data_IF_226228957246
#
_entry.id   IF_226228957246
#
_cell.length_a   1.000
_cell.length_b   1.000
_cell.length_c   1.000
_cell.angle_alpha   90.00
_cell.angle_beta   90.00
_cell.angle_gamma   90.00
#
_symmetry.space_group_name_H-M   'P 1'
#
loop_
_entity.id
_entity.type
_entity.pdbx_description
1 polymer ?
#
# COMPACT_ATOMS: atom_id res chain seq x y z
N UNK A 1 -31.73 -30.46 -93.04
CA UNK A 1 -32.71 -29.46 -92.28
C UNK A 1 -33.56 -29.97 -91.04
N UNK A 2 -33.26 -29.37 -90.40
CA UNK A 2 -34.23 -29.01 -89.53
C UNK A 2 -34.91 -30.08 -88.32
N UNK A 3 -34.55 -30.11 -87.13
CA UNK A 3 -35.01 -29.41 -85.78
C UNK A 3 -35.98 -30.18 -85.27
N UNK A 4 -36.10 -30.35 -83.77
CA UNK A 4 -36.99 -29.87 -82.92
C UNK A 4 -38.27 -30.99 -82.68
N UNK A 5 -37.54 -32.02 -81.66
CA UNK A 5 -37.89 -31.62 -80.49
C UNK A 5 -39.73 -31.86 -80.16
N UNK A 6 -40.50 -33.10 -79.27
CA UNK A 6 -40.75 -32.43 -77.79
C UNK A 6 -41.19 -33.19 -77.14
N UNK A 7 -40.77 -34.28 -76.25
CA UNK A 7 -40.62 -34.47 -74.39
C UNK A 7 -42.29 -34.16 -74.03
N UNK A 8 -41.79 -35.39 -73.12
CA UNK A 8 -42.74 -35.30 -71.61
C UNK A 8 -43.73 -35.31 -71.26
N UNK A 9 -43.84 -35.93 -70.05
CA UNK A 9 -45.17 -35.93 -69.04
C UNK A 9 -46.17 -36.70 -68.91
N UNK A 10 -46.85 -36.96 -67.95
CA UNK A 10 -46.64 -37.23 -66.42
C UNK A 10 -47.71 -38.04 -65.76
N UNK A 11 -47.06 -38.83 -64.74
CA UNK A 11 -46.62 -38.28 -63.22
C UNK A 11 -48.00 -38.17 -62.21
N UNK A 12 -47.65 -39.17 -60.93
CA UNK A 12 -48.16 -39.27 -59.50
C UNK A 12 -49.78 -39.22 -59.38
N UNK A 13 -50.25 -39.88 -58.46
CA UNK A 13 -50.07 -39.63 -57.22
C UNK A 13 -50.86 -40.73 -56.64
N UNK A 14 -50.58 -41.74 -55.74
CA UNK A 14 -50.80 -42.20 -54.09
C UNK A 14 -50.00 -42.18 -53.58
N UNK A 15 -49.69 -41.18 -52.67
CA UNK A 15 -48.82 -41.32 -51.18
C UNK A 15 -49.24 -41.63 -50.32
N UNK A 16 -48.93 -43.17 -49.43
CA UNK A 16 -49.35 -43.43 -47.80
C UNK A 16 -47.67 -43.87 -47.75
N UNK A 17 -47.27 -42.82 -46.59
CA UNK A 17 -46.02 -43.52 -45.54
C UNK A 17 -45.14 -44.31 -45.73
N UNK A 18 -44.07 -44.75 -46.53
CA UNK A 18 -43.25 -45.09 -45.66
C UNK A 18 -41.75 -44.57 -45.92
N UNK A 19 -40.57 -44.66 -45.17
CA UNK A 19 -39.89 -43.45 -44.63
C UNK A 19 -38.87 -44.22 -45.79
N UNK A 20 -38.01 -42.86 -46.21
CA UNK A 20 -36.92 -42.52 -47.34
C UNK A 20 -35.87 -43.91 -47.11
N UNK A 21 -35.70 -44.78 -48.32
CA UNK A 21 -34.81 -45.77 -48.11
C UNK A 21 -33.80 -45.37 -47.45
N UNK A 22 -32.73 -45.85 -46.96
CA UNK A 22 -31.63 -45.87 -46.39
C UNK A 22 -30.46 -46.35 -47.63
N UNK A 23 -29.43 -44.94 -47.56
CA UNK A 23 -28.47 -46.02 -48.85
C UNK A 23 -28.46 -47.33 -48.32
N UNK A 24 -28.34 -48.09 -49.55
CA UNK A 24 -28.39 -49.67 -49.44
C UNK A 24 -27.15 -49.84 -49.49
N UNK A 25 -26.52 -50.60 -48.85
CA UNK A 25 -25.28 -51.31 -48.54
C UNK A 25 -25.31 -52.38 -49.65
N UNK A 26 -24.39 -51.82 -50.58
CA UNK A 26 -24.21 -52.43 -51.70
C UNK A 26 -23.38 -53.55 -51.57
N UNK A 27 -22.99 -53.80 -49.85
CA UNK A 27 -22.33 -54.64 -49.44
C UNK A 27 -22.55 -56.27 -49.45
N UNK A 28 -24.23 -56.51 -49.17
CA UNK A 28 -24.59 -57.90 -48.84
C UNK A 28 -25.05 -58.29 -49.93
N UNK A 29 -25.36 -58.03 -51.50
CA UNK A 29 -25.97 -58.36 -52.47
C UNK A 29 -25.42 -58.76 -53.81
N UNK A 30 -23.36 -58.57 -53.86
CA UNK A 30 -23.09 -59.39 -55.01
C UNK A 30 -22.77 -60.36 -54.87
N UNK A 31 -23.47 -61.68 -54.69
CA UNK A 31 -23.43 -63.35 -55.13
C UNK A 31 -22.95 -63.22 -56.51
N UNK A 32 -23.35 -62.50 -57.46
CA UNK A 32 -23.34 -62.40 -58.71
C UNK A 32 -22.35 -61.06 -59.35
N UNK A 33 -21.84 -61.85 -60.80
CA UNK A 33 -21.27 -60.81 -61.63
C UNK A 33 -21.98 -59.64 -62.18
N UNK A 34 -23.60 -60.25 -62.78
CA UNK A 34 -24.52 -59.52 -63.40
C UNK A 34 -25.10 -58.53 -62.24
N UNK A 35 -24.85 -58.92 -60.84
CA UNK A 35 -25.38 -58.08 -59.90
C UNK A 35 -24.76 -56.22 -59.82
N UNK A 36 -23.16 -57.07 -59.64
CA UNK A 36 -21.89 -55.86 -59.97
C UNK A 36 -22.52 -54.95 -61.27
N UNK A 37 -22.41 -55.81 -62.25
CA UNK A 37 -23.16 -54.57 -63.31
C UNK A 37 -23.95 -54.07 -63.42
N UNK A 38 -25.33 -54.25 -62.98
CA UNK A 38 -26.51 -53.36 -63.01
C UNK A 38 -26.47 -52.86 -61.88
N UNK A 39 -25.77 -52.98 -60.74
CA UNK A 39 -25.53 -51.51 -60.10
C UNK A 39 -24.62 -50.57 -60.31
N UNK A 40 -23.34 -50.89 -61.18
CA UNK A 40 -22.46 -50.18 -62.02
C UNK A 40 -23.08 -49.38 -62.77
N UNK A 41 -24.01 -50.17 -63.43
CA UNK A 41 -24.63 -49.28 -64.84
C UNK A 41 -26.20 -48.08 -63.95
N UNK A 42 -26.30 -48.28 -62.56
CA UNK A 42 -27.14 -47.51 -62.08
C UNK A 42 -26.53 -46.11 -61.73
N UNK A 43 -25.41 -46.56 -60.72
CA UNK A 43 -24.71 -45.26 -60.54
C UNK A 43 -23.80 -44.39 -61.64
N UNK A 44 -23.34 -45.43 -62.78
CA UNK A 44 -23.47 -44.37 -63.80
C UNK A 44 -24.25 -43.92 -64.62
N UNK A 45 -25.73 -44.00 -64.70
CA UNK A 45 -26.25 -43.07 -65.19
C UNK A 45 -26.77 -42.74 -64.21
N UNK A 46 -27.21 -42.57 -62.79
CA UNK A 46 -27.19 -41.46 -62.05
C UNK A 46 -26.20 -40.36 -62.15
N UNK A 47 -24.50 -40.67 -62.32
CA UNK A 47 -23.98 -39.77 -62.42
C UNK A 47 -24.06 -38.61 -63.97
N UNK A 48 -24.24 -39.42 -64.59
CA UNK A 48 -24.78 -38.90 -65.94
C UNK A 48 -26.35 -37.93 -66.06
N UNK A 49 -27.06 -38.27 -65.29
CA UNK A 49 -28.19 -37.40 -65.55
C UNK A 49 -28.06 -36.42 -64.24
N UNK A 50 -27.12 -36.13 -63.46
CA UNK A 50 -26.80 -35.27 -62.08
C UNK A 50 -25.04 -35.60 -61.87
N UNK A 51 -24.63 -34.59 -62.61
CA UNK A 51 -23.12 -34.71 -62.35
C UNK A 51 -22.67 -33.84 -61.69
N UNK A 52 -23.23 -34.25 -59.97
CA UNK A 52 -22.84 -33.30 -58.85
C UNK A 52 -21.66 -34.05 -58.14
N UNK A 53 -20.84 -33.05 -57.56
CA UNK A 53 -19.73 -33.56 -56.60
C UNK A 53 -20.22 -34.63 -55.95
N UNK A 54 -20.96 -34.79 -55.47
CA UNK A 54 -21.39 -35.85 -54.81
C UNK A 54 -21.76 -37.48 -55.38
N UNK A 55 -22.08 -37.36 -56.71
CA UNK A 55 -22.49 -38.26 -56.94
C UNK A 55 -21.32 -38.85 -57.64
N UNK A 56 -20.59 -37.76 -58.21
CA UNK A 56 -18.86 -38.02 -58.43
C UNK A 56 -18.05 -38.42 -57.61
N UNK A 57 -17.99 -38.63 -56.16
CA UNK A 57 -17.38 -39.23 -55.37
C UNK A 57 -18.43 -40.33 -55.12
N UNK A 58 -19.53 -41.17 -55.20
CA UNK A 58 -20.05 -42.26 -54.77
C UNK A 58 -19.52 -42.98 -55.65
N UNK A 59 -19.41 -42.66 -57.24
CA UNK A 59 -19.12 -43.19 -58.32
C UNK A 59 -17.46 -43.75 -58.26
N UNK A 60 -16.65 -42.73 -57.48
CA UNK A 60 -15.03 -42.99 -57.27
C UNK A 60 -15.16 -44.33 -56.25
N UNK A 61 -15.94 -43.97 -55.58
CA UNK A 61 -15.69 -44.94 -54.11
C UNK A 61 -16.41 -46.31 -54.66
N UNK A 62 -17.02 -46.83 -55.19
CA UNK A 62 -17.33 -47.88 -55.94
C UNK A 62 -16.51 -48.40 -57.11
N UNK A 63 -15.82 -47.46 -57.94
CA UNK A 63 -14.97 -48.32 -58.42
C UNK A 63 -13.58 -48.23 -57.86
N UNK A 64 -13.65 -47.58 -56.83
CA UNK A 64 -11.97 -47.85 -55.79
C UNK A 64 -11.87 -49.00 -55.36
N UNK A 65 -12.83 -49.18 -54.86
CA UNK A 65 -13.30 -50.94 -54.16
C UNK A 65 -13.45 -51.99 -54.73
N UNK A 66 -13.17 -51.76 -55.54
CA UNK A 66 -12.83 -52.83 -56.93
C UNK A 66 -11.77 -53.52 -57.23
N UNK A 67 -11.88 -55.05 -56.67
CA UNK A 67 -10.18 -55.62 -56.78
C UNK A 67 -9.21 -55.74 -58.20
N UNK A 68 -8.73 -55.99 -58.99
CA UNK A 68 -7.57 -55.81 -59.62
C UNK A 68 -8.22 -56.55 -60.62
N UNK A 69 -8.76 -57.93 -60.52
CA UNK A 69 -9.47 -58.79 -60.87
C UNK A 69 -11.16 -58.25 -61.46
N UNK A 70 -11.52 -57.59 -61.25
CA UNK A 70 -12.97 -56.98 -60.86
C UNK A 70 -13.21 -55.96 -62.58
N UNK A 71 -12.11 -55.30 -61.83
CA UNK A 71 -11.45 -54.15 -62.75
C UNK A 71 -11.35 -54.96 -64.25
N UNK A 72 -10.34 -55.73 -64.19
CA UNK A 72 -10.05 -56.10 -65.69
C UNK A 72 -11.40 -56.60 -66.01
N UNK A 73 -12.22 -57.14 -65.84
CA UNK A 73 -13.40 -58.03 -66.16
C UNK A 73 -14.48 -57.05 -66.29
N UNK A 74 -14.65 -55.51 -65.97
CA UNK A 74 -15.65 -54.75 -65.51
C UNK A 74 -14.57 -53.87 -67.34
N UNK A 75 -13.33 -53.51 -67.80
CA UNK A 75 -12.64 -53.02 -68.88
C UNK A 75 -13.29 -54.21 -70.19
N UNK A 76 -12.73 -55.44 -70.15
CA UNK A 76 -13.63 -56.33 -70.84
C UNK A 76 -15.14 -56.30 -71.38
N UNK A 77 -15.55 -55.67 -70.47
CA UNK A 77 -17.24 -55.30 -70.58
C UNK A 77 -17.38 -53.85 -71.39
N UNK A 78 -15.85 -53.28 -71.60
CA UNK A 78 -16.46 -51.91 -72.52
C UNK A 78 -16.30 -50.63 -71.24
N UNK A 79 -16.35 -50.97 -70.21
CA UNK A 79 -15.94 -50.02 -69.01
C UNK A 79 -14.90 -49.17 -69.36
N UNK A 80 -14.62 -47.95 -69.35
CA UNK A 80 -13.57 -46.81 -69.53
C UNK A 80 -12.77 -46.67 -68.48
N UNK A 81 -12.13 -46.78 -67.44
CA UNK A 81 -11.94 -46.25 -66.00
C UNK A 81 -10.85 -45.07 -66.60
N UNK A 82 -10.07 -44.94 -67.39
CA UNK A 82 -8.62 -44.06 -67.50
C UNK A 82 -9.27 -42.38 -68.03
N UNK A 83 -10.70 -42.41 -68.33
CA UNK A 83 -11.37 -41.30 -68.19
C UNK A 83 -11.77 -40.63 -66.85
N UNK A 84 -11.77 -41.32 -65.90
CA UNK A 84 -12.17 -41.32 -65.05
C UNK A 84 -11.53 -40.84 -63.80
N UNK A 85 -10.99 -39.19 -63.75
CA UNK A 85 -10.27 -38.54 -62.92
C UNK A 85 -11.23 -38.67 -61.25
N UNK A 86 -10.96 -39.45 -60.35
CA UNK A 86 -11.01 -39.33 -59.07
C UNK A 86 -10.54 -38.59 -58.44
N UNK A 87 -11.13 -37.69 -57.23
CA UNK A 87 -10.75 -36.70 -56.63
C UNK A 87 -9.87 -37.44 -55.53
N UNK A 88 -8.63 -36.98 -55.12
CA UNK A 88 -8.07 -37.75 -54.02
C UNK A 88 -8.71 -38.00 -52.62
N UNK A 89 -7.90 -38.35 -51.54
CA UNK A 89 -9.19 -38.36 -50.11
C UNK A 89 -8.31 -36.83 -49.73
N UNK A 90 -7.79 -36.40 -50.11
CA UNK A 90 -7.23 -34.67 -49.84
C UNK A 90 -7.75 -34.14 -50.25
N UNK A 91 -8.25 -33.95 -51.77
CA UNK A 91 -9.60 -33.26 -51.96
C UNK A 91 -10.73 -33.24 -51.42
N UNK A 92 -10.66 -34.67 -50.79
CA UNK A 92 -12.56 -34.85 -50.88
C UNK A 92 -12.50 -34.23 -49.02
N UNK A 93 -11.47 -35.06 -48.55
CA UNK A 93 -11.58 -33.87 -46.95
C UNK A 93 -11.43 -32.62 -47.14
N UNK A 94 -10.44 -31.63 -48.15
CA UNK A 94 -11.06 -30.52 -48.47
C UNK A 94 -12.25 -29.67 -48.78
N UNK A 95 -12.84 -30.62 -49.50
CA UNK A 95 -14.66 -30.15 -50.08
C UNK A 95 -14.89 -30.51 -48.71
N UNK A 96 -15.27 -30.80 -47.21
CA UNK A 96 -15.94 -31.24 -46.39
C UNK A 96 -15.39 -30.42 -45.33
N UNK A 97 -14.66 -29.64 -45.02
CA UNK A 97 -13.88 -28.38 -44.49
C UNK A 97 -12.34 -28.01 -44.75
N UNK A 98 -12.18 -26.62 -45.50
CA UNK A 98 -11.20 -25.96 -46.09
C UNK A 98 -10.22 -26.19 -45.47
N UNK A 99 -9.25 -26.68 -45.86
CA UNK A 99 -7.42 -27.15 -44.98
C UNK A 99 -7.37 -28.25 -44.12
N UNK A 100 -8.63 -28.81 -43.90
CA UNK A 100 -8.44 -30.48 -43.54
C UNK A 100 -7.83 -31.65 -44.43
N UNK A 101 -7.92 -31.48 -45.77
CA UNK A 101 -7.34 -32.11 -46.83
C UNK A 101 -5.52 -32.28 -46.31
N UNK A 102 -5.16 -30.71 -46.59
CA UNK A 102 -3.58 -30.79 -46.45
C UNK A 102 -3.11 -30.75 -45.10
N UNK A 103 -3.85 -30.79 -44.21
CA UNK A 103 -3.76 -31.25 -43.09
C UNK A 103 -3.41 -32.68 -42.45
N UNK A 104 -4.22 -33.22 -43.09
CA UNK A 104 -4.14 -34.30 -43.24
C UNK A 104 -3.74 -35.51 -43.99
N UNK A 105 -2.51 -34.50 -45.29
CA UNK A 105 -1.58 -34.79 -45.80
C UNK A 105 -0.44 -34.84 -44.75
N UNK A 106 0.00 -33.20 -44.54
CA UNK A 106 0.87 -33.50 -43.66
C UNK A 106 1.23 -34.10 -42.51
N UNK A 107 0.32 -34.53 -41.87
CA UNK A 107 0.16 -35.72 -40.96
C UNK A 107 0.64 -37.24 -41.57
N UNK A 108 0.10 -37.54 -42.45
CA UNK A 108 0.19 -38.95 -43.11
C UNK A 108 2.35 -39.02 -43.40
N UNK A 109 2.38 -38.06 -44.06
CA UNK A 109 3.41 -37.65 -44.33
C UNK A 109 4.96 -37.63 -43.08
N UNK A 110 4.78 -37.08 -41.96
CA UNK A 110 5.56 -36.50 -41.05
C UNK A 110 4.00 -36.71 -39.66
N UNK A 111 4.34 -37.69 -38.59
CA UNK A 111 3.30 -37.59 -37.62
C UNK A 111 4.07 -36.82 -36.75
N UNK A 112 4.23 -35.56 -36.66
CA UNK A 112 4.86 -35.25 -35.71
C UNK A 112 4.13 -33.79 -34.68
N UNK A 113 4.74 -33.63 -33.63
CA UNK A 113 3.77 -32.93 -33.22
C UNK A 113 2.83 -31.66 -33.57
N UNK A 114 3.51 -30.80 -33.92
CA UNK A 114 3.15 -29.31 -35.24
C UNK A 114 2.13 -30.28 -36.11
N UNK A 115 2.23 -31.09 -36.77
CA UNK A 115 1.09 -32.03 -37.53
C UNK A 115 -0.46 -32.14 -36.98
N UNK A 116 0.41 -33.03 -35.95
CA UNK A 116 -0.52 -33.58 -35.14
C UNK A 116 -1.44 -32.81 -34.92
N UNK A 117 -0.89 -31.29 -33.78
CA UNK A 117 -2.15 -30.50 -33.30
C UNK A 117 -2.47 -29.62 -34.44
N UNK A 118 -2.32 -29.61 -35.94
CA UNK A 118 -2.89 -29.04 -37.21
C UNK A 118 -4.19 -29.57 -37.57
N UNK A 119 -3.56 -31.20 -37.51
CA UNK A 119 -4.76 -31.70 -37.97
C UNK A 119 -6.16 -31.87 -36.61
N UNK A 120 -5.80 -31.91 -35.60
CA UNK A 120 -6.30 -31.84 -34.58
C UNK A 120 -7.15 -30.68 -34.40
N UNK A 121 -6.83 -29.43 -34.79
CA UNK A 121 -7.54 -28.26 -34.69
C UNK A 121 -9.00 -28.40 -35.77
N UNK A 122 -8.48 -28.83 -36.92
CA UNK A 122 -9.51 -29.09 -37.70
C UNK A 122 -10.22 -30.38 -37.16
N UNK A 123 -10.09 -31.26 -36.63
CA UNK A 123 -10.99 -32.38 -36.03
C UNK A 123 -11.86 -32.26 -35.11
N UNK A 124 -11.37 -31.33 -34.19
CA UNK A 124 -11.83 -30.82 -32.85
C UNK A 124 -13.42 -29.71 -33.13
N UNK A 125 -13.10 -28.94 -34.31
CA UNK A 125 -14.19 -28.26 -35.01
C UNK A 125 -15.08 -28.94 -35.95
N UNK A 126 -15.39 -30.34 -36.16
CA UNK A 126 -16.18 -31.00 -37.31
C UNK A 126 -17.15 -30.97 -36.72
N UNK A 127 -18.39 -30.53 -37.56
CA UNK A 127 -20.15 -30.97 -36.92
C UNK A 127 -20.19 -32.60 -37.31
N UNK A 128 -21.07 -33.16 -36.46
CA UNK A 128 -22.14 -34.41 -36.63
C UNK A 128 -21.66 -34.80 -37.88
N UNK A 129 -22.38 -33.61 -38.79
CA UNK A 129 -22.97 -33.72 -40.09
C UNK A 129 -21.58 -34.21 -40.86
N UNK A 130 -20.60 -33.33 -40.62
CA UNK A 130 -19.17 -33.08 -41.47
C UNK A 130 -18.33 -34.62 -41.24
N UNK A 131 -18.51 -34.86 -39.43
CA UNK A 131 -18.00 -36.54 -39.02
C UNK A 131 -18.36 -37.66 -40.07
N UNK A 132 -19.99 -37.38 -39.96
CA UNK A 132 -20.61 -38.48 -40.82
C UNK A 132 -20.57 -38.47 -41.96
N UNK A 133 -20.46 -37.61 -43.22
CA UNK A 133 -20.08 -37.40 -44.37
C UNK A 133 -18.35 -37.96 -44.56
N UNK A 134 -17.65 -37.80 -43.45
CA UNK A 134 -16.16 -37.98 -43.57
C UNK A 134 -16.14 -39.96 -43.09
N UNK A 135 -17.22 -40.72 -42.45
CA UNK A 135 -17.61 -41.98 -42.35
C UNK A 135 -17.92 -42.61 -43.51
N UNK A 136 -18.93 -41.83 -44.36
CA UNK A 136 -19.43 -42.47 -45.01
C UNK A 136 -18.76 -42.41 -46.64
N UNK A 137 -17.22 -41.59 -46.71
CA UNK A 137 -16.39 -41.88 -47.62
C UNK A 137 -15.73 -42.73 -47.47
N UNK A 138 -15.56 -43.68 -45.99
CA UNK A 138 -14.71 -44.61 -46.17
C UNK A 138 -13.15 -44.15 -45.68
N UNK A 139 -13.22 -43.04 -45.51
CA UNK A 139 -11.94 -41.90 -44.53
C UNK A 139 -11.48 -42.26 -43.24
N UNK A 140 -11.04 -43.25 -42.95
CA UNK A 140 -10.44 -43.17 -41.09
C UNK A 140 -9.72 -42.41 -41.06
N UNK A 141 -9.85 -41.62 -39.80
CA UNK A 141 -8.72 -40.23 -38.97
C UNK A 141 -8.70 -40.57 -37.62
N UNK A 142 -7.68 -41.40 -37.88
CA UNK A 142 -6.74 -42.13 -36.32
C UNK A 142 -6.25 -41.14 -35.85
N UNK A 143 -5.86 -40.23 -35.84
CA UNK A 143 -5.15 -39.32 -34.79
C UNK A 143 -5.63 -38.92 -33.04
N UNK A 144 -4.78 -39.60 -32.29
CA UNK A 144 -4.34 -39.77 -30.98
C UNK A 144 -4.56 -37.91 -30.66
N UNK A 145 -5.56 -37.37 -30.77
CA UNK A 145 -5.62 -35.53 -30.12
C UNK A 145 -6.02 -35.82 -28.83
N UNK A 146 -4.54 -35.51 -28.41
CA UNK A 146 -4.19 -35.33 -26.83
C UNK A 146 -5.15 -34.54 -26.45
N UNK A 147 -6.01 -34.17 -25.17
CA UNK A 147 -6.54 -32.90 -24.66
C UNK A 147 -6.19 -31.99 -25.20
N UNK A 148 -6.75 -30.64 -25.87
CA UNK A 148 -6.01 -29.48 -25.97
C UNK A 148 -4.99 -29.12 -24.84
N UNK A 149 -4.14 -28.23 -25.09
CA UNK A 149 -3.08 -27.17 -24.11
C UNK A 149 -4.73 -26.40 -23.01
N UNK A 150 -5.29 -26.29 -24.20
CA UNK A 150 -6.43 -25.64 -22.77
C UNK A 150 -7.19 -26.94 -21.65
N UNK A 151 -7.28 -27.74 -22.56
CA UNK A 151 -8.11 -28.94 -21.60
C UNK A 151 -6.85 -29.46 -20.79
N UNK A 152 -5.95 -29.81 -21.20
CA UNK A 152 -5.01 -29.91 -20.12
C UNK A 152 -4.47 -29.07 -19.31
N UNK A 153 -4.56 -28.06 -19.60
CA UNK A 153 -4.44 -26.74 -17.89
C UNK A 153 -5.54 -26.98 -17.37
N UNK A 154 -6.88 -27.28 -18.09
CA UNK A 154 -8.12 -27.04 -17.02
C UNK A 154 -8.53 -28.36 -16.27
N UNK A 155 -7.19 -29.31 -16.69
CA UNK A 155 -7.44 -30.91 -15.64
C UNK A 155 -6.70 -30.14 -14.77
N UNK A 156 -5.73 -29.60 -14.93
CA UNK A 156 -4.95 -29.18 -13.43
C UNK A 156 -5.43 -28.86 -12.51
N UNK A 157 -6.33 -27.24 -13.18
CA UNK A 157 -6.87 -26.69 -12.47
C UNK A 157 -7.82 -26.15 -13.29
N UNK A 158 -8.97 -26.12 -12.81
CA UNK A 158 -10.44 -25.72 -13.46
C UNK A 158 -10.14 -24.22 -13.95
N UNK A 159 -10.41 -24.20 -15.29
CA UNK A 159 -10.12 -22.71 -16.09
C UNK A 159 -9.13 -22.35 -16.49
N UNK A 160 -7.73 -22.86 -16.13
CA UNK A 160 -6.65 -22.44 -16.12
C UNK A 160 -6.08 -22.21 -17.79
N UNK A 161 -6.84 -23.61 -18.50
CA UNK A 161 -6.43 -23.76 -19.82
C UNK A 161 -7.15 -21.86 -20.23
N UNK A 162 -8.39 -21.82 -20.13
CA UNK A 162 -9.15 -20.95 -20.68
C UNK A 162 -8.45 -19.43 -20.42
N UNK A 163 -8.11 -19.27 -18.63
CA UNK A 163 -7.29 -18.06 -18.64
C UNK A 163 -6.23 -17.53 -19.58
N UNK A 164 -5.43 -18.79 -19.45
CA UNK A 164 -4.10 -19.01 -19.97
C UNK A 164 -4.23 -18.51 -22.08
N UNK A 165 -5.29 -19.30 -21.98
CA UNK A 165 -5.64 -18.82 -23.81
C UNK A 165 -5.84 -17.69 -24.33
N UNK A 166 -6.97 -16.99 -22.93
CA UNK A 166 -7.25 -15.57 -23.25
C UNK A 166 -6.07 -14.67 -23.17
N UNK A 167 -5.49 -14.71 -22.12
CA UNK A 167 -4.05 -14.33 -21.47
C UNK A 167 -3.19 -13.98 -23.02
N UNK A 168 -3.03 -15.29 -23.61
CA UNK A 168 -2.20 -15.48 -24.72
C UNK A 168 -3.04 -14.36 -26.15
N UNK A 169 -4.19 -14.77 -26.31
CA UNK A 169 -4.80 -13.46 -27.33
C UNK A 169 -4.90 -12.15 -26.90
N UNK A 170 -5.17 -11.80 -25.75
CA UNK A 170 -4.75 -10.39 -25.60
C UNK A 170 -4.28 -9.76 -24.45
N UNK A 171 -3.06 -9.52 -23.80
CA UNK A 171 -2.51 -8.89 -23.02
C UNK A 171 -2.89 -7.58 -22.41
N UNK A 172 -3.53 -7.76 -21.07
CA UNK A 172 -4.29 -6.37 -20.96
C UNK A 172 -4.38 -6.53 -19.10
N UNK A 173 -4.46 -5.65 -18.32
CA UNK A 173 -4.95 -5.65 -17.24
C UNK A 173 -6.04 -7.12 -16.79
N UNK A 174 -7.26 -7.31 -17.25
CA UNK A 174 -7.89 -8.05 -17.15
C UNK A 174 -7.98 -9.34 -17.38
N UNK A 175 -7.38 -9.48 -18.38
CA UNK A 175 -6.72 -11.24 -18.60
C UNK A 175 -5.83 -11.65 -18.16
N UNK A 176 -4.35 -10.35 -17.61
CA UNK A 176 -3.55 -10.83 -16.84
C UNK A 176 -3.81 -11.34 -15.60
N UNK A 177 -4.93 -10.07 -14.90
CA UNK A 177 -5.59 -10.88 -13.51
C UNK A 177 -6.57 -11.93 -13.06
N UNK A 178 -6.68 -12.60 -14.33
CA UNK A 178 -7.52 -13.50 -14.63
C UNK A 178 -6.73 -14.82 -14.95
N UNK A 179 -5.68 -14.47 -15.65
CA UNK A 179 -4.81 -15.56 -14.97
C UNK A 179 -4.21 -15.80 -13.97
N UNK A 180 -3.29 -14.45 -13.34
CA UNK A 180 -2.94 -14.51 -12.24
C UNK A 180 -3.81 -14.97 -11.29
N UNK A 181 -4.74 -14.57 -10.78
CA UNK A 181 -5.97 -15.15 -9.70
C UNK A 181 -5.56 -16.68 -10.08
N UNK A 182 -5.79 -17.50 -11.34
CA UNK A 182 -5.92 -18.95 -10.96
C UNK A 182 -3.72 -19.47 -10.80
N UNK A 183 -3.16 -18.71 -11.44
CA UNK A 183 -1.96 -19.31 -10.70
C UNK A 183 -1.07 -19.22 -9.33
N UNK A 184 -1.86 -17.93 -8.81
CA UNK A 184 -1.31 -17.56 -7.33
C UNK A 184 -1.23 -18.65 -6.28
N UNK A 185 -3.00 -19.74 -6.76
CA UNK A 185 -3.63 -20.74 -5.95
C UNK A 185 -2.87 -22.08 -6.66
N UNK A 186 -2.46 -22.48 -7.28
CA UNK A 186 -1.28 -23.44 -7.96
C UNK A 186 -1.08 -24.17 -6.86
N UNK A 187 -1.01 -25.49 -6.41
CA UNK A 187 0.10 -25.86 -5.31
C UNK A 187 1.44 -26.22 -6.47
N UNK A 188 2.88 -26.58 -5.58
CA UNK A 188 3.73 -27.25 -6.45
C UNK A 188 3.32 -28.09 -7.25
N UNK A 189 2.32 -29.11 -6.93
CA UNK A 189 2.37 -30.56 -7.73
C UNK A 189 1.74 -30.08 -9.19
N UNK A 190 0.74 -29.27 -9.01
CA UNK A 190 0.15 -28.69 -10.14
C UNK A 190 0.72 -27.91 -11.08
N UNK A 191 1.82 -26.89 -10.40
CA UNK A 191 3.07 -25.94 -11.15
C UNK A 191 3.56 -27.28 -12.11
N UNK A 192 4.75 -28.09 -11.18
CA UNK A 192 4.87 -29.28 -11.99
C UNK A 192 4.54 -29.60 -13.11
N UNK A 193 3.47 -30.01 -13.03
CA UNK A 193 2.24 -30.65 -14.03
C UNK A 193 2.19 -29.32 -14.81
N UNK A 194 2.46 -28.09 -14.73
CA UNK A 194 1.77 -27.06 -16.11
C UNK A 194 3.58 -27.00 -16.84
N UNK A 195 4.64 -26.89 -15.75
CA UNK A 195 5.83 -27.00 -16.23
C UNK A 195 6.07 -28.54 -17.15
N UNK A 196 5.66 -29.22 -16.74
CA UNK A 196 5.72 -31.04 -17.18
C UNK A 196 5.17 -30.65 -19.13
N UNK A 197 4.17 -30.04 -18.96
CA UNK A 197 3.15 -29.66 -20.34
C UNK A 197 4.39 -28.71 -21.27
N UNK A 198 5.13 -28.21 -20.84
CA UNK A 198 6.26 -26.98 -21.47
C UNK A 198 5.62 -25.87 -21.58
N UNK A 199 4.80 -25.50 -20.44
CA UNK A 199 3.40 -23.99 -20.85
C UNK A 199 4.54 -23.20 -19.60
N UNK A 200 4.79 -21.76 -20.01
CA UNK A 200 5.47 -21.09 -18.98
C UNK A 200 4.25 -20.22 -18.84
N UNK A 201 4.40 -20.08 -17.48
CA UNK A 201 3.00 -18.64 -16.66
C UNK A 201 3.90 -17.94 -16.14
N UNK A 202 4.23 -16.97 -16.96
CA UNK A 202 4.67 -15.66 -16.54
C UNK A 202 4.33 -14.56 -16.12
N UNK A 203 3.06 -14.53 -15.80
CA UNK A 203 2.09 -13.22 -16.21
C UNK A 203 2.87 -12.39 -14.70
N UNK A 204 3.40 -10.99 -14.46
CA UNK A 204 3.79 -10.30 -13.60
C UNK A 204 2.41 -9.84 -12.77
N UNK A 205 1.92 -10.77 -11.51
CA UNK A 205 0.91 -10.61 -11.32
C UNK A 205 1.08 -9.78 -9.97
N UNK A 206 0.66 -8.48 -9.77
CA UNK A 206 0.31 -7.67 -8.68
C UNK A 206 0.44 -8.73 -7.62
N UNK A 207 1.34 -8.30 -6.51
CA UNK A 207 1.61 -8.47 -4.94
C UNK A 207 0.36 -8.34 -4.52
N UNK A 208 -0.14 -8.84 -3.01
CA UNK A 208 -1.35 -8.27 -2.42
C UNK A 208 -0.95 -6.47 -1.70
N UNK A 209 0.36 -6.57 -1.83
CA UNK A 209 0.50 -5.50 -1.33
C UNK A 209 0.28 -4.25 -2.95
N UNK A 210 0.43 -4.69 -4.13
CA UNK A 210 0.16 -3.84 -5.17
C UNK A 210 -1.55 -4.02 -5.55
N UNK A 211 -1.82 -4.64 -5.02
CA UNK A 211 -3.50 -5.03 -5.12
C UNK A 211 -4.23 -3.75 -3.81
N UNK A 212 -3.82 -3.93 -2.60
CA UNK A 212 -4.32 -2.99 -1.57
C UNK A 212 -3.77 -1.82 -2.17
N UNK A 213 -2.81 -1.30 -2.86
CA UNK A 213 -2.22 -0.04 -2.84
C UNK A 213 -3.13 0.63 -4.35
N UNK A 214 -3.67 -0.08 -5.49
CA UNK A 214 -4.90 0.41 -5.62
C UNK A 214 -5.94 0.62 -5.31
N UNK A 215 -6.53 0.35 -4.26
CA UNK A 215 -7.90 0.47 -3.82
C UNK A 215 -7.63 1.42 -3.31
N UNK A 216 -6.44 1.90 -2.41
CA UNK A 216 -6.07 2.93 -1.78
C UNK A 216 -4.45 3.32 -0.86
N UNK A 217 -3.73 4.49 -1.81
CA UNK A 217 -2.65 4.43 -2.13
C UNK A 217 -2.14 4.34 -0.27
N UNK A 218 -0.93 3.97 -0.37
CA UNK A 218 -0.27 3.34 1.20
C UNK A 218 -1.16 1.71 1.64
N UNK A 219 -1.81 1.80 1.40
CA UNK A 219 -2.50 0.80 2.03
C UNK A 219 -1.75 -0.54 2.19
N UNK A 220 -0.83 -0.73 1.29
CA UNK A 220 -0.25 -2.27 0.72
C UNK A 220 0.82 -2.04 1.80
N UNK A 221 1.31 -1.15 2.06
CA UNK A 221 2.38 -1.50 2.65
C UNK A 221 2.17 -1.17 4.73
N UNK A 222 1.19 -0.48 4.57
CA UNK A 222 0.85 0.01 5.61
C UNK A 222 0.05 -1.64 6.39
N UNK A 223 -0.57 -1.96 5.87
CA UNK A 223 -1.19 -3.90 5.76
C UNK A 223 0.17 -4.54 6.00
N UNK A 224 1.31 -4.45 5.00
CA UNK A 224 2.37 -5.41 5.06
C UNK A 224 3.07 -4.91 6.66
N UNK A 225 3.25 -3.73 6.95
CA UNK A 225 3.87 -3.66 8.47
C UNK A 225 3.05 -3.97 9.58
N UNK A 226 1.94 -3.84 9.75
CA UNK A 226 0.96 -4.25 10.73
C UNK A 226 1.49 -6.06 10.83
N UNK A 227 1.31 -6.44 9.79
CA UNK A 227 1.34 -7.96 9.74
C UNK A 227 3.19 -8.79 10.13
N UNK A 228 3.53 -7.96 9.51
CA UNK A 228 4.94 -8.45 9.82
C UNK A 228 5.55 -8.25 11.36
N UNK A 229 4.93 -6.81 12.29
CA UNK A 229 5.25 -6.54 13.28
C UNK A 229 3.94 -5.90 14.21
N UNK A 230 2.97 -6.35 15.04
CA UNK A 230 1.52 -5.89 14.94
C UNK A 230 1.69 -4.98 16.35
N UNK A 231 2.74 -3.57 16.05
CA UNK A 231 3.02 -3.15 17.35
C UNK A 231 2.55 -1.63 17.06
N UNK A 232 2.14 -0.88 18.02
CA UNK A 232 1.30 0.42 18.30
C UNK A 232 1.48 1.04 16.90
N UNK A 233 2.71 1.36 16.69
CA UNK A 233 2.77 2.39 15.82
C UNK A 233 2.23 1.59 14.15
N UNK A 234 3.05 0.76 13.80
CA UNK A 234 2.06 0.19 12.68
C UNK A 234 0.95 -0.29 12.38
N UNK A 235 0.11 -0.59 13.66
CA UNK A 235 -1.58 -0.65 14.09
C UNK A 235 -2.07 1.33 13.88
N UNK A 236 -1.47 2.00 14.30
CA UNK A 236 -2.28 3.15 13.94
C UNK A 236 -2.25 3.92 12.35
N UNK A 237 -0.99 2.98 11.77
CA UNK A 237 -0.78 3.69 10.17
C UNK A 237 -1.29 2.82 9.48
N UNK A 238 -2.12 1.68 9.89
CA UNK A 238 -2.88 0.67 9.41
C UNK A 238 -4.32 1.59 9.67
N UNK A 239 -4.65 2.34 10.76
CA UNK A 239 -6.14 2.35 11.44
C UNK A 239 -6.13 3.56 10.37
N UNK A 240 -5.23 4.65 10.55
CA UNK A 240 -5.42 5.80 9.69
C UNK A 240 -5.99 5.92 7.96
N UNK A 241 -5.29 4.86 7.72
CA UNK A 241 -5.90 4.53 6.34
C UNK A 241 -7.09 3.57 6.41
N UNK A 242 -7.34 2.50 6.72
CA UNK A 242 -8.67 1.40 6.95
C UNK A 242 -9.74 2.85 7.12
N UNK A 243 -9.89 3.53 8.44
CA UNK A 243 -10.62 4.52 8.30
C UNK A 243 -11.02 5.23 7.43
N UNK A 244 -10.09 5.70 6.46
CA UNK A 244 -10.65 6.77 5.94
C UNK A 244 -10.89 5.79 4.17
N UNK A 245 -11.34 4.83 3.96
CA UNK A 245 -11.87 3.70 3.47
C UNK A 245 -13.72 4.13 3.51
N UNK A 246 -14.04 4.63 1.78
CA UNK A 246 -15.68 3.96 1.33
C UNK A 246 -15.89 2.86 1.36
N UNK A 247 -17.35 2.43 1.79
CA UNK A 247 -17.97 1.19 1.73
C UNK A 247 -17.36 0.31 0.43
N UNK A 248 -17.39 1.00 -0.93
CA UNK A 248 -16.96 0.38 -1.71
C UNK A 248 -15.69 -0.12 -1.97
N UNK A 249 -14.55 0.77 -1.23
CA UNK A 249 -13.10 0.21 -0.81
C UNK A 249 -13.16 -1.01 -0.06
N UNK A 250 -13.73 -0.73 0.47
CA UNK A 250 -13.99 -2.15 1.78
C UNK A 250 -14.39 -3.00 1.41
N UNK A 251 -15.15 -3.12 0.52
CA UNK A 251 -16.35 -4.24 -0.61
C UNK A 251 -14.42 -5.42 -1.11
N UNK A 252 -13.73 -4.34 -1.97
CA UNK A 252 -12.91 -4.27 -2.78
C UNK A 252 -11.75 -4.94 -1.52
N UNK A 253 -11.40 -4.47 -0.38
CA UNK A 253 -10.69 -4.83 0.26
C UNK A 253 -11.15 -6.40 0.89
N UNK A 254 -12.20 -6.54 1.00
CA UNK A 254 -12.87 -7.82 1.30
C UNK A 254 -13.12 -9.13 0.70
N UNK A 255 -12.81 -8.59 -0.96
CA UNK A 255 -12.85 -9.44 -2.02
C UNK A 255 -11.14 -10.37 -1.82
N UNK A 256 -10.06 -9.18 -1.63
CA UNK A 256 -9.10 -10.18 -1.35
C UNK A 256 -8.68 -10.73 -0.61
N UNK A 257 -9.61 -11.22 0.30
CA UNK A 257 -9.77 -12.04 1.37
C UNK A 257 -8.62 -10.91 2.58
N UNK A 258 -8.85 -10.27 2.76
CA UNK A 258 -7.79 -9.26 3.59
C UNK A 258 -9.27 -8.81 4.72
N UNK A 259 -9.22 -8.45 6.04
CA UNK A 259 -10.21 -8.59 7.17
C UNK A 259 -9.26 -7.53 7.82
N UNK A 260 -9.82 -6.42 8.07
CA UNK A 260 -9.74 -5.45 9.34
C UNK A 260 -10.13 -5.51 10.83
N UNK A 261 -10.98 -6.97 11.06
CA UNK A 261 -11.96 -6.71 11.63
C UNK A 261 -11.26 -7.05 13.23
N UNK A 262 -9.98 -7.48 12.99
CA UNK A 262 -9.10 -7.83 14.17
C UNK A 262 -8.52 -6.69 14.45
N UNK A 263 -8.02 -5.88 13.52
CA UNK A 263 -7.51 -4.65 13.78
C UNK A 263 -8.28 -3.69 14.82
N UNK A 264 -8.07 -3.85 16.07
CA UNK A 264 -8.44 -2.98 17.17
C UNK A 264 -8.24 -1.32 16.94
N UNK A 265 -9.10 -0.94 15.97
CA UNK A 265 -8.92 0.57 15.53
C UNK A 265 -9.78 1.10 17.23
N UNK A 266 -8.83 1.27 17.53
CA UNK A 266 -9.05 1.89 19.40
C UNK A 266 -9.10 3.78 18.37
N UNK A 267 -10.80 3.97 18.61
CA UNK A 267 -10.39 5.55 18.17
C UNK A 267 -9.67 6.06 18.16
N UNK A 268 -8.70 6.89 17.34
CA UNK A 268 -7.78 8.12 17.08
C UNK A 268 -7.81 8.58 18.25
N UNK A 269 -6.24 8.51 18.58
CA UNK A 269 -6.17 9.19 20.37
C UNK A 269 -6.79 10.38 20.47
N UNK A 270 -7.88 10.22 21.29
CA UNK A 270 -8.28 11.63 21.38
C UNK A 270 -7.12 12.76 21.65
N UNK A 271 -7.26 14.28 21.22
CA UNK A 271 -6.75 15.11 21.63
C UNK A 271 -5.76 15.33 22.96
N UNK A 272 -6.58 14.62 23.68
CA UNK A 272 -6.26 14.32 25.46
C UNK A 272 -5.36 13.41 25.46
N UNK A 273 -5.46 12.25 24.95
CA UNK A 273 -4.63 10.75 25.19
C UNK A 273 -3.39 11.22 24.22
N UNK A 274 -3.56 11.98 23.40
CA UNK A 274 -2.27 12.44 22.48
C UNK A 274 -1.13 13.41 23.32
N UNK A 275 -1.88 14.66 23.72
CA UNK A 275 -0.97 15.56 24.34
C UNK A 275 -0.87 14.76 25.82
N UNK A 276 -1.27 13.91 26.58
CA UNK A 276 -1.00 12.89 27.61
C UNK A 276 0.49 12.00 27.59
N UNK A 277 0.49 11.77 25.85
CA UNK A 277 1.30 10.83 26.01
C UNK A 277 2.93 11.83 25.97
N UNK A 278 3.11 13.31 25.69
CA UNK A 278 3.94 14.20 25.73
C UNK A 278 4.18 14.14 26.66
N UNK A 279 3.38 14.84 27.69
CA UNK A 279 3.32 14.69 29.19
C UNK A 279 2.47 14.52 29.68
N UNK A 280 2.89 13.80 30.79
CA UNK A 280 1.56 13.08 32.02
C UNK A 280 0.48 14.38 32.49
N UNK A 281 -0.66 14.00 32.17
CA UNK A 281 -1.47 14.69 32.42
C UNK A 281 -1.92 16.52 31.28
N UNK A 282 -0.90 16.56 30.53
CA UNK A 282 -1.36 17.92 29.76
C UNK A 282 -2.46 17.72 28.92
N UNK A 283 -2.49 16.44 28.44
CA UNK A 283 -4.29 16.47 27.74
C UNK A 283 -5.43 16.62 28.91
N UNK A 284 -5.11 16.14 29.72
CA UNK A 284 -6.25 16.41 30.97
C UNK A 284 -6.01 18.00 31.28
N UNK A 285 -5.13 18.72 31.44
CA UNK A 285 -5.25 20.12 32.01
C UNK A 285 -5.52 20.72 30.95
N UNK A 286 -4.91 20.63 29.72
CA UNK A 286 -5.23 21.08 28.33
C UNK A 286 -6.94 21.50 28.09
N UNK A 287 -7.57 20.03 28.44
CA UNK A 287 -9.08 19.95 28.24
C UNK A 287 -9.86 20.81 29.11
N UNK A 288 -9.33 20.87 30.61
CA UNK A 288 -9.81 21.49 31.72
C UNK A 288 -9.93 22.70 31.42
N UNK A 289 -8.70 23.72 30.97
CA UNK A 289 -8.28 24.46 30.48
C UNK A 289 -9.51 24.87 29.08
N UNK A 290 -9.99 24.22 28.58
CA UNK A 290 -10.54 24.78 27.26
C UNK A 290 -12.10 24.77 27.15
N UNK A 291 -12.72 23.73 28.39
CA UNK A 291 -13.51 23.47 29.03
C UNK A 291 -14.20 24.88 30.02
N UNK A 292 -13.35 25.51 30.77
CA UNK A 292 -13.99 26.77 31.39
C UNK A 292 -12.01 27.22 31.89
N UNK A 293 -12.00 28.64 31.38
CA UNK A 293 -10.98 29.49 31.07
C UNK A 293 -10.88 30.19 33.00
N UNK A 294 -10.30 29.45 33.45
CA UNK A 294 -10.10 30.78 34.87
C UNK A 294 -9.06 30.45 35.72
N UNK A 295 -8.57 30.77 36.55
CA UNK A 295 -7.44 31.00 37.70
C UNK A 295 -6.88 29.68 37.99
N UNK A 296 -7.85 28.78 38.45
CA UNK A 296 -7.54 27.24 38.75
C UNK A 296 -7.16 26.19 37.59
N UNK A 297 -7.72 26.20 36.37
CA UNK A 297 -7.49 25.49 35.20
C UNK A 297 -6.30 25.87 34.30
N UNK A 298 -6.14 27.65 34.42
CA UNK A 298 -4.93 28.23 33.78
C UNK A 298 -3.88 27.98 34.72
N UNK A 299 -3.97 28.14 35.89
CA UNK A 299 -2.82 27.36 36.79
C UNK A 299 -2.21 25.75 36.79
N UNK A 300 -3.49 25.19 36.48
CA UNK A 300 -2.95 23.66 36.26
C UNK A 300 -2.29 23.40 34.93
N UNK A 301 -2.85 24.40 33.87
CA UNK A 301 -1.90 23.65 32.70
C UNK A 301 -0.58 24.48 32.97
N UNK A 302 -0.60 25.30 32.95
CA UNK A 302 1.23 26.00 33.37
C UNK A 302 1.72 25.66 34.13
N UNK A 303 1.49 24.89 35.66
CA UNK A 303 2.59 23.83 36.20
C UNK A 303 2.83 23.15 34.92
N UNK A 304 2.41 22.38 34.10
CA UNK A 304 2.56 21.52 33.08
C UNK A 304 3.66 22.26 32.06
N UNK A 305 2.77 22.76 31.55
CA UNK A 305 4.01 23.63 30.28
C UNK A 305 4.81 24.61 30.84
N UNK A 306 5.42 24.73 32.26
CA UNK A 306 6.68 25.24 31.98
C UNK A 306 7.54 24.48 32.45
N UNK A 307 7.45 23.05 32.24
CA UNK A 307 8.49 22.30 32.65
C UNK A 307 8.30 21.98 31.34
N UNK A 308 7.66 21.58 30.32
CA UNK A 308 7.84 21.33 28.56
C UNK A 308 9.74 21.47 28.10
N UNK A 309 10.74 20.28 28.14
CA UNK A 309 11.42 20.76 26.85
C UNK A 309 10.77 21.05 25.78
N UNK A 310 12.01 21.50 25.06
CA UNK A 310 11.98 22.03 23.64
C UNK A 310 11.57 21.14 22.68
N UNK A 311 12.24 20.25 22.46
CA UNK A 311 11.09 19.02 21.57
C UNK A 311 9.98 18.09 22.08
N UNK A 312 9.30 18.86 23.42
CA UNK A 312 7.70 18.54 23.70
C UNK A 312 7.24 19.68 23.15
N UNK A 313 7.74 20.75 23.52
CA UNK A 313 7.06 22.20 23.09
C UNK A 313 6.19 21.72 21.43
N UNK A 314 7.74 21.46 20.56
CA UNK A 314 7.44 21.20 19.09
C UNK A 314 6.29 20.01 18.67
N UNK A 315 6.62 18.93 20.00
CA UNK A 315 5.31 17.82 19.63
C UNK A 315 4.13 18.50 19.51
N UNK A 316 3.85 19.06 21.01
CA UNK A 316 2.65 19.91 21.57
C UNK A 316 2.45 20.58 19.64
N UNK A 317 3.58 21.53 19.28
CA UNK A 317 2.54 22.26 18.21
C UNK A 317 2.63 21.67 16.83
N UNK A 318 3.01 20.38 16.32
CA UNK A 318 3.01 19.33 15.24
C UNK A 318 1.25 19.11 15.60
N UNK A 319 0.60 19.37 16.99
CA UNK A 319 -0.80 18.44 17.19
C UNK A 319 -1.52 19.41 17.04
N UNK A 320 -1.11 21.23 16.28
CA UNK A 320 -1.89 21.71 15.85
C UNK A 320 -2.58 23.16 17.74
N UNK A 321 -2.02 22.56 18.83
CA UNK A 321 -1.80 23.04 19.90
C UNK A 321 -1.23 24.30 19.98
N UNK A 322 -1.58 25.58 20.15
CA UNK A 322 -0.88 26.39 20.88
C UNK A 322 -1.25 26.91 22.12
N UNK A 323 -0.07 26.54 22.78
CA UNK A 323 0.15 27.42 24.20
C UNK A 323 0.90 28.41 24.60
N UNK A 324 1.04 29.40 23.47
CA UNK A 324 1.65 30.10 23.77
C UNK A 324 0.74 31.45 24.36
N UNK A 325 -0.41 31.17 23.91
CA UNK A 325 -1.46 32.03 24.24
C UNK A 325 -2.07 31.85 25.64
N UNK A 326 -1.58 30.94 26.44
CA UNK A 326 -1.71 30.78 27.68
C UNK A 326 -0.86 31.90 28.93
N UNK A 327 -1.58 32.75 29.13
CA UNK A 327 -0.88 33.72 29.66
C UNK A 327 -0.86 33.31 31.44
N UNK A 328 0.66 32.17 31.58
CA UNK A 328 0.97 31.58 32.76
C UNK A 328 1.62 32.79 33.77
N UNK A 329 0.57 32.63 35.10
CA UNK A 329 0.89 33.50 35.89
C UNK A 329 2.70 33.20 36.19
N UNK A 330 3.45 34.27 36.31
CA UNK A 330 4.56 33.89 36.19
C UNK A 330 4.74 33.79 37.67
N UNK A 331 6.19 32.79 37.91
CA UNK A 331 6.56 32.64 39.27
C UNK A 331 7.12 34.08 39.48
N UNK A 332 7.45 33.85 40.90
CA UNK A 332 8.00 35.64 41.25
C UNK A 332 9.89 35.57 41.01
N UNK A 333 10.24 34.44 40.55
CA UNK A 333 11.38 34.19 40.40
C UNK A 333 11.62 35.13 38.56
N UNK A 334 10.65 34.35 37.81
CA UNK A 334 10.48 34.82 36.43
C UNK A 334 10.10 35.80 36.39
N UNK A 335 8.87 37.05 37.29
CA UNK A 335 8.48 37.85 37.20
C UNK A 335 10.11 38.88 37.22
N UNK A 336 10.84 38.30 38.24
CA UNK A 336 11.92 39.34 38.85
C UNK A 336 12.97 39.09 37.47
N UNK A 337 12.90 38.27 37.07
CA UNK A 337 14.12 37.94 36.07
C UNK A 337 13.49 38.33 34.58
N UNK A 338 11.95 39.03 34.34
CA UNK A 338 11.51 39.59 33.24
C UNK A 338 12.41 41.44 33.62
N UNK A 339 12.01 41.99 34.89
CA UNK A 339 12.15 43.42 35.13
C UNK A 339 13.67 43.22 34.89
N UNK A 340 15.00 42.23 35.33
CA UNK A 340 16.02 42.36 34.97
C UNK A 340 16.48 41.19 35.21
N UNK A 341 17.43 40.53 34.00
CA UNK A 341 18.00 39.52 34.35
C UNK A 341 18.62 38.50 35.27
N UNK A 342 18.26 37.74 35.72
CA UNK A 342 19.26 37.20 37.35
C UNK A 342 18.98 37.78 38.39
N UNK A 343 17.88 38.81 38.46
CA UNK A 343 17.47 39.23 39.27
C UNK A 343 16.58 38.47 40.58
N UNK A 344 15.39 37.56 39.87
CA UNK A 344 15.22 36.43 40.40
C UNK A 344 16.12 35.55 41.33
N UNK A 345 17.18 34.95 40.91
CA UNK A 345 17.92 33.80 41.27
C UNK A 345 18.53 35.08 42.66
N UNK A 346 18.82 36.01 42.34
CA UNK A 346 19.71 36.80 43.76
C UNK A 346 18.17 36.91 44.54
N UNK A 347 17.30 37.26 44.54
CA UNK A 347 16.08 37.40 45.51
C UNK A 347 15.93 36.24 45.98
N UNK A 348 15.71 34.82 44.97
CA UNK A 348 15.80 33.61 46.21
C UNK A 348 16.89 33.35 46.74
N UNK A 349 18.11 33.53 46.91
CA UNK A 349 19.26 33.15 47.33
C UNK A 349 19.39 34.49 48.58
N UNK A 350 18.87 35.39 48.50
CA UNK A 350 18.67 36.59 49.63
C UNK A 350 17.25 35.75 50.44
N UNK A 351 16.09 35.41 50.15
CA UNK A 351 15.14 34.61 50.68
C UNK A 351 15.34 33.26 51.14
N UNK A 352 16.50 32.55 50.69
CA UNK A 352 17.07 31.50 51.33
C UNK A 352 17.66 31.36 52.48
N UNK A 353 18.91 32.81 52.86
CA UNK A 353 19.53 32.79 54.06
C UNK A 353 19.55 34.23 54.53
N UNK A 354 18.51 35.62 54.20
CA UNK A 354 18.47 37.08 54.43
C UNK A 354 19.10 37.16 55.49
N UNK A 355 20.04 36.93 56.52
CA UNK A 355 20.74 37.36 57.64
C UNK A 355 22.39 36.83 56.66
N UNK A 356 22.47 36.11 55.52
CA UNK A 356 23.91 36.53 55.33
C UNK A 356 24.48 37.53 54.33
N UNK A 357 24.93 38.19 54.88
CA UNK A 357 25.97 39.70 54.07
C UNK A 357 26.18 39.87 52.96
N UNK A 358 26.40 38.22 52.49
CA UNK A 358 26.74 37.95 51.01
C UNK A 358 25.96 38.29 50.24
N UNK A 359 24.48 37.64 50.58
CA UNK A 359 23.53 37.44 49.72
C UNK A 359 22.79 38.77 49.40
N UNK A 360 22.91 39.57 50.97
CA UNK A 360 22.21 40.88 51.18
C UNK A 360 23.10 42.16 50.37
N UNK A 361 24.15 41.50 50.47
CA UNK A 361 25.28 42.22 49.26
C UNK A 361 24.91 42.59 47.59
N UNK A 362 24.73 41.15 47.34
CA UNK A 362 24.32 40.81 45.90
C UNK A 362 23.16 41.49 45.33
N UNK A 363 22.23 41.21 46.19
CA UNK A 363 20.61 41.87 46.49
C UNK A 363 20.74 42.92 45.80
N UNK A 364 21.50 44.20 46.95
CA UNK A 364 21.84 45.30 46.95
C UNK A 364 22.61 45.87 45.68
N UNK A 365 23.29 44.93 44.97
CA UNK A 365 24.63 45.60 44.31
C UNK A 365 22.96 45.38 42.81
N UNK A 366 22.38 44.54 42.79
CA UNK A 366 21.55 44.09 41.60
C UNK A 366 20.48 44.98 41.47
N UNK A 367 20.02 45.85 42.99
CA UNK A 367 19.18 46.25 42.71
C UNK A 367 19.54 48.15 42.53
N UNK A 368 20.95 48.73 42.84
CA UNK A 368 21.49 49.65 42.22
C UNK A 368 21.67 49.65 41.31
N UNK A 369 21.74 48.68 40.93
CA UNK A 369 21.99 48.28 38.64
C UNK A 369 20.94 48.66 38.17
N UNK A 370 19.18 48.36 38.55
CA UNK A 370 18.32 48.65 38.00
C UNK A 370 18.13 49.98 37.75
N UNK A 371 17.14 50.47 36.23
CA UNK A 371 16.95 51.47 36.05
C UNK A 371 15.55 52.31 36.86
N UNK A 372 15.05 53.41 36.83
CA UNK A 372 14.10 54.01 37.94
C UNK A 372 12.60 53.34 37.01
N UNK A 373 12.33 52.79 36.04
CA UNK A 373 11.60 51.74 36.14
C UNK A 373 11.06 50.09 35.83
N UNK A 374 12.43 49.67 36.33
CA UNK A 374 12.70 48.58 36.86
C UNK A 374 12.37 48.74 38.21
N UNK A 375 13.24 50.11 38.83
CA UNK A 375 13.07 50.06 40.34
C UNK A 375 11.33 49.85 41.07
N UNK A 376 10.80 50.90 40.18
CA UNK A 376 9.19 51.13 40.30
C UNK A 376 8.28 49.62 40.28
N UNK A 377 8.97 49.19 39.43
CA UNK A 377 8.22 47.36 39.17
C UNK A 377 9.02 46.71 40.01
N UNK A 378 10.10 46.58 40.49
CA UNK A 378 10.13 45.54 41.48
C UNK A 378 9.81 46.18 43.10
N UNK A 379 9.37 47.23 43.37
CA UNK A 379 8.73 47.87 44.40
C UNK A 379 7.15 47.37 44.65
N UNK A 380 6.28 46.96 43.23
CA UNK A 380 5.31 46.87 43.44
C UNK A 380 5.15 45.44 43.97
N UNK A 381 6.21 44.26 43.66
CA UNK A 381 6.03 42.89 43.94
C UNK A 381 6.19 43.07 45.11
N UNK A 382 6.51 43.90 46.53
CA UNK A 382 5.93 44.02 47.88
C UNK A 382 7.04 42.51 48.47
N UNK A 383 8.20 42.67 48.27
CA UNK A 383 9.03 41.11 48.23
C UNK A 383 9.84 41.11 49.72
N UNK A 384 8.67 40.02 50.06
CA UNK A 384 8.62 40.03 52.05
C UNK A 384 10.64 39.97 52.04
N UNK A 385 11.67 39.24 51.57
CA UNK A 385 12.70 39.32 52.03
C UNK A 385 13.23 40.11 51.84
N UNK A 386 13.02 41.19 51.31
CA UNK A 386 13.82 42.37 51.20
C UNK A 386 13.63 43.59 52.10
N UNK A 387 12.47 42.90 52.81
CA UNK A 387 11.92 44.36 53.45
C UNK A 387 12.52 45.15 54.54
N UNK A 388 13.48 44.44 55.02
CA UNK A 388 14.47 44.19 56.02
C UNK A 388 15.99 44.64 55.91
N UNK A 389 15.98 44.64 54.33
CA UNK A 389 17.47 44.43 54.19
C UNK A 389 17.83 46.45 53.64
N UNK A 390 18.60 46.75 53.88
CA UNK A 390 19.18 48.22 54.19
C UNK A 390 19.98 48.49 53.31
N UNK A 391 19.93 48.75 51.70
CA UNK A 391 20.61 48.45 50.78
C UNK A 391 22.00 50.04 50.97
N UNK A 392 21.65 51.23 51.34
CA UNK A 392 22.47 51.76 51.65
C UNK A 392 23.09 51.28 52.27
N UNK A 393 23.28 50.96 53.88
CA UNK A 393 23.68 50.49 54.70
C UNK A 393 24.78 49.29 54.27
N UNK A 394 24.46 48.64 53.82
CA UNK A 394 24.84 47.14 53.06
C UNK A 394 25.89 47.74 52.31
N UNK A 395 25.72 48.37 51.61
CA UNK A 395 26.90 48.65 50.14
C UNK A 395 27.76 49.77 50.95
N UNK A 396 27.77 51.19 51.79
CA UNK A 396 28.30 51.43 52.84
C UNK A 396 29.33 50.49 53.55
N UNK A 397 28.46 49.61 54.50
CA UNK A 397 29.27 47.99 54.98
C UNK A 397 30.46 47.69 54.30
N UNK A 398 29.83 47.38 52.84
CA UNK A 398 31.19 46.61 51.88
C UNK A 398 32.38 47.28 51.34
N UNK A 399 31.83 48.60 51.30
CA UNK A 399 32.75 49.57 50.72
C UNK A 399 33.57 50.34 51.67
N UNK A 400 33.53 50.25 53.18
CA UNK A 400 34.32 50.22 53.72
C UNK A 400 35.03 49.38 54.29
N UNK A 401 34.27 48.24 54.35
CA UNK A 401 35.25 47.13 54.34
C UNK A 401 36.73 46.61 53.22
N UNK A 402 36.26 47.43 52.18
CA UNK A 402 36.74 47.16 50.78
C UNK A 402 38.05 48.06 50.49
N UNK A 403 37.56 49.05 50.64
CA UNK A 403 38.44 50.07 50.46
C UNK A 403 39.12 50.93 51.23
N UNK A 404 38.88 50.93 52.66
CA UNK A 404 39.86 51.16 53.83
C UNK A 404 40.14 49.95 54.39
N UNK A 405 39.91 49.48 55.37
CA UNK A 405 40.09 48.22 56.10
C UNK A 405 39.38 46.83 56.57
N UNK A 406 39.48 45.78 56.04
CA UNK A 406 38.75 44.90 56.75
C UNK A 406 38.44 45.06 58.21
N UNK A 407 36.57 45.02 58.16
CA UNK A 407 36.27 44.67 59.43
C UNK A 407 35.84 46.42 59.76
N UNK A 408 36.59 47.62 58.93
CA UNK A 408 35.97 48.83 59.55
C UNK A 408 34.30 49.25 59.31
N UNK A 409 33.98 48.80 57.67
CA UNK A 409 32.56 48.75 57.52
C UNK A 409 31.50 48.00 58.76
N UNK A 410 32.03 46.48 59.30
CA UNK A 410 31.19 45.63 60.36
C UNK A 410 31.10 46.79 61.42
N UNK A 411 32.22 47.51 61.78
CA UNK A 411 32.76 47.98 63.34
C UNK A 411 31.95 49.37 63.29
N UNK A 412 31.76 50.07 62.14
CA UNK A 412 31.34 51.31 61.78
C UNK A 412 29.71 50.95 61.58
N UNK A 413 29.11 49.98 61.20
CA UNK A 413 27.66 49.93 61.26
C UNK A 413 26.99 49.12 62.52
N UNK A 414 28.09 48.52 63.05
CA UNK A 414 27.72 47.88 64.89
C UNK A 414 27.52 49.55 65.76
N UNK A 415 28.74 49.99 65.81
CA UNK A 415 28.47 51.49 66.30
C UNK A 415 27.43 52.17 65.87
N UNK A 416 26.48 52.08 64.77
CA UNK A 416 25.57 53.26 64.12
C UNK A 416 24.55 52.68 64.62
N UNK A 417 24.24 51.24 64.52
CA UNK A 417 23.22 50.42 65.64
C UNK A 417 22.71 50.06 67.03
N UNK A 418 23.93 50.79 67.46
CA UNK A 418 24.55 50.83 68.81
C UNK A 418 25.76 51.28 69.71
N UNK A 419 25.43 52.33 70.08
CA UNK A 419 26.75 53.22 70.65
C UNK A 419 27.04 52.80 72.26
N UNK A 420 27.49 51.66 72.05
CA UNK A 420 28.39 51.25 73.03
C UNK A 420 29.36 51.31 73.42
N UNK A 421 30.00 51.28 74.91
CA UNK A 421 31.17 51.42 74.65
C UNK A 421 32.43 50.24 74.22
N UNK A 422 31.86 49.00 73.90
CA UNK A 422 32.52 47.92 73.07
C UNK A 422 32.46 48.43 71.90
N UNK A 423 31.29 48.37 71.15
CA UNK A 423 31.61 48.88 69.78
C UNK A 423 31.94 50.12 69.62
N UNK A 424 31.54 51.22 70.28
CA UNK A 424 32.82 52.45 70.14
C UNK A 424 34.69 51.94 70.24
N UNK A 425 34.88 50.92 71.29
CA UNK A 425 36.21 50.83 71.33
C UNK A 425 36.72 50.35 70.24
N UNK A 426 36.23 49.15 69.63
CA UNK A 426 36.77 48.29 67.93
C UNK A 426 36.64 49.35 67.07
N UNK A 427 35.61 50.49 66.80
CA UNK A 427 35.85 51.41 66.16
C UNK A 427 37.02 52.42 66.00
N UNK A 428 37.23 52.33 67.29
CA UNK A 428 38.04 53.43 67.52
C UNK A 428 39.45 52.47 67.27
N UNK A 429 39.77 51.05 67.42
CA UNK A 429 41.22 50.81 67.38
C UNK A 429 41.00 50.63 65.69
N UNK A 430 40.05 50.22 64.74
CA UNK A 430 40.16 50.27 63.62
C UNK A 430 40.72 51.73 62.86
N UNK A 431 40.27 52.11 63.33
CA UNK A 431 40.46 54.27 62.63
C UNK A 431 41.79 54.66 62.89
N UNK A 432 42.44 54.13 64.15
CA UNK A 432 43.49 54.08 64.83
C UNK A 432 44.58 53.55 63.76
N UNK A 433 44.31 52.91 62.85
CA UNK A 433 44.97 51.88 62.03
C UNK A 433 45.10 53.10 60.69
N UNK A 434 44.50 53.69 60.57
CA UNK A 434 44.38 54.35 59.61
C UNK A 434 45.00 55.49 59.02
N UNK A 435 45.52 55.45 58.10
CA UNK A 435 46.43 56.86 57.83
C UNK A 435 45.82 58.06 57.77
N UNK A 436 46.80 59.31 57.21
CA UNK A 436 45.88 60.27 57.06
C UNK A 436 45.13 60.37 55.50
N UNK A 437 45.23 59.88 54.91
CA UNK A 437 44.82 59.85 53.46
C UNK A 437 43.56 59.16 53.29
N UNK A 438 43.53 57.89 54.45
CA UNK A 438 42.21 56.95 54.63
C UNK A 438 41.33 57.73 55.13
N UNK A 439 41.72 58.13 56.49
CA UNK A 439 40.67 59.47 56.94
C UNK A 439 40.03 60.75 56.17
N UNK A 440 41.08 61.25 55.60
CA UNK A 440 40.79 62.34 54.75
C UNK A 440 39.96 61.95 53.74
N UNK A 441 39.82 60.63 52.87
CA UNK A 441 38.82 60.14 51.81
C UNK A 441 38.10 59.41 52.96
N UNK A 442 37.90 59.21 54.21
CA UNK A 442 36.28 58.94 54.50
C UNK A 442 35.64 59.96 54.73
N UNK A 443 35.98 61.07 55.10
CA UNK A 443 35.19 62.46 55.18
C UNK A 443 35.06 62.76 53.83
N UNK A 444 35.73 62.84 52.77
CA UNK A 444 35.28 63.33 51.57
C UNK A 444 34.59 62.57 50.63
N UNK A 445 34.77 61.20 51.12
CA UNK A 445 33.56 60.62 49.62
C UNK A 445 32.93 59.69 50.65
N UNK A 446 32.77 59.71 52.11
CA UNK A 446 31.60 58.96 52.41
C UNK A 446 31.10 59.83 53.53
N UNK A 447 31.08 61.12 53.47
CA UNK A 447 30.99 62.27 54.68
C UNK A 447 30.77 61.36 56.07
N UNK A 448 32.25 60.73 56.52
CA UNK A 448 32.33 59.96 57.79
C UNK A 448 33.78 61.01 58.55
N UNK A 449 33.29 61.67 59.65
CA UNK A 449 34.15 62.35 60.50
C UNK A 449 34.58 61.49 62.03
N UNK A 450 36.04 60.97 61.36
CA UNK A 450 36.31 60.08 62.61
C UNK A 450 36.46 60.88 63.90
N UNK A 451 36.47 61.88 63.83
CA UNK A 451 36.68 62.78 64.99
C UNK A 451 35.46 62.62 65.89
N UNK A 452 34.25 62.36 65.37
CA UNK A 452 33.02 62.79 66.13
C UNK A 452 32.97 61.32 66.70
N UNK A 453 33.68 60.41 66.45
CA UNK A 453 33.61 58.61 67.51
C UNK A 453 33.92 58.81 68.78
N UNK A 454 34.75 59.66 69.15
CA UNK A 454 35.16 60.01 70.91
C UNK A 454 36.38 59.47 70.72
N UNK A 455 37.16 59.18 69.91
CA UNK A 455 38.28 57.79 69.87
C UNK A 455 39.43 58.73 70.90
N UNK A 456 39.05 59.13 72.19
CA UNK A 456 40.37 59.55 73.26
C UNK A 456 41.52 58.49 73.13
#
# INVERSE_FOLDING_TARGET
MLFKSIFTLALAAVAIAAPTPAPVELEDRATSFDSIRIGLTVVITSYRSNPSIDNRYNLCRIINGFSPAQRARLQQLGFDFSRLRCPSVFDQLNAIQPGLGAAYQAYQQNPNRRNTNALCAFTSQLSRAQRSRIASLGITINVQCGASITTQLNAIQANLGTAYQAYQQNQNAQTTAALCAITTQLTAAQRASVTALGVTLNPQCPTLVDQLNNIQPGLGQAYQAYIRNPNRRNTNALCAITTQLSAAQQSSVAALNVNFNNVQCTQTPTLTAQLNAIQANLGTAYQAYQANQNAQTTAALCAITTQLTAAQQASVAALNVNLANVQCPQTLTQQLNTIAAGFGDTYATLAGAPTVFANQLAFCQARNALTAQQTTAVNALNLAAAANVNCPTVILQNRLNTNFLPGLGDAYVAFQAAQTTQNRATLCNLVGQLNANQRARLLNNQNIDVTTFGCN
#
